data_IF_750545874734
#
_entry.id   IF_750545874734
#
_cell.length_a   1.000
_cell.length_b   1.000
_cell.length_c   1.000
_cell.angle_alpha   90.00
_cell.angle_beta   90.00
_cell.angle_gamma   90.00
#
_symmetry.space_group_name_H-M   'P 1'
#
loop_
_entity.id
_entity.type
_entity.pdbx_description
1 polymer ?
#
# COMPACT_ATOMS: atom_id res chain seq x y z
N UNK A 1 -36.05 -3.40 13.85
CA UNK A 1 -36.96 -1.89 14.09
C UNK A 1 -35.16 -1.33 14.34
N UNK A 2 -34.88 -0.21 13.50
CA UNK A 2 -35.82 0.57 12.60
C UNK A 2 -34.22 0.49 11.27
N UNK A 3 -34.86 0.53 10.32
CA UNK A 3 -34.48 1.13 8.94
C UNK A 3 -34.57 2.60 8.66
N UNK A 4 -33.20 3.42 9.26
CA UNK A 4 -33.19 4.67 8.51
C UNK A 4 -32.87 4.87 6.59
N UNK A 5 -34.21 5.01 6.01
CA UNK A 5 -34.25 5.37 4.98
C UNK A 5 -34.01 6.79 4.81
N UNK A 6 -33.04 7.42 4.35
CA UNK A 6 -32.59 8.81 4.27
C UNK A 6 -33.62 9.24 2.81
N UNK A 7 -34.63 9.96 2.95
CA UNK A 7 -35.25 10.64 1.95
C UNK A 7 -34.47 11.80 1.67
N UNK A 8 -33.50 12.16 0.69
CA UNK A 8 -33.16 13.13 0.18
C UNK A 8 -34.15 14.78 -0.06
N UNK A 9 -34.43 15.59 0.18
CA UNK A 9 -35.20 16.95 0.22
C UNK A 9 -35.04 17.18 -1.34
N UNK A 10 -35.87 17.00 -2.64
CA UNK A 10 -36.07 17.54 -3.79
C UNK A 10 -35.85 18.66 -3.63
N UNK A 11 -34.78 19.72 -3.93
CA UNK A 11 -34.87 21.17 -3.79
C UNK A 11 -35.41 21.87 -4.70
N UNK A 12 -36.75 21.95 -4.13
CA UNK A 12 -37.94 23.00 -4.93
C UNK A 12 -37.17 24.27 -4.41
N UNK A 13 -37.02 24.67 -5.82
CA UNK A 13 -37.27 26.40 -5.97
C UNK A 13 -38.25 26.99 -6.40
N UNK A 14 -38.10 28.06 -5.55
CA UNK A 14 -39.32 29.05 -5.43
C UNK A 14 -39.75 29.70 -4.15
N UNK A 15 -38.83 31.01 -3.84
CA UNK A 15 -39.51 32.24 -3.63
C UNK A 15 -38.79 33.50 -3.51
N UNK A 16 -39.02 33.77 -4.44
CA UNK A 16 -38.08 35.35 -4.56
C UNK A 16 -38.75 36.06 -3.25
N UNK A 17 -38.33 36.91 -2.90
CA UNK A 17 -38.93 38.65 -2.22
C UNK A 17 -37.44 38.97 -1.96
N UNK A 18 -37.87 40.50 -3.21
CA UNK A 18 -36.89 41.24 -3.00
C UNK A 18 -36.59 41.97 -1.38
N UNK A 19 -35.03 41.68 -1.24
CA UNK A 19 -34.71 43.01 -0.14
C UNK A 19 -33.14 42.98 0.45
N UNK A 20 -32.88 43.57 -0.71
CA UNK A 20 -31.21 44.53 -0.02
C UNK A 20 -29.68 43.94 0.23
N UNK A 21 -28.97 44.20 -0.97
CA UNK A 21 -27.89 43.99 -0.98
C UNK A 21 -26.63 44.44 -0.03
N UNK A 22 -26.62 43.28 1.03
CA UNK A 22 -26.05 43.46 1.93
C UNK A 22 -25.15 42.01 2.84
N UNK A 23 -26.27 40.93 2.87
CA UNK A 23 -25.74 39.48 3.42
C UNK A 23 -25.24 38.65 2.57
N UNK A 24 -24.50 38.62 1.47
CA UNK A 24 -23.90 37.92 0.24
C UNK A 24 -21.80 38.31 0.76
N UNK A 25 -22.14 39.53 1.07
CA UNK A 25 -20.57 40.11 1.46
C UNK A 25 -19.86 39.72 2.50
N UNK A 26 -21.17 40.09 3.32
CA UNK A 26 -20.46 39.24 5.16
C UNK A 26 -20.20 38.14 4.89
N UNK A 27 -20.87 37.02 4.65
CA UNK A 27 -20.61 35.76 4.57
C UNK A 27 -19.48 35.16 4.07
N UNK A 28 -19.25 35.59 2.44
CA UNK A 28 -18.35 35.61 1.47
C UNK A 28 -16.85 36.20 2.88
N UNK A 29 -16.78 37.09 3.22
CA UNK A 29 -15.83 37.82 4.19
C UNK A 29 -15.63 36.55 4.73
N UNK A 30 -16.76 36.31 5.78
CA UNK A 30 -16.79 35.07 6.86
C UNK A 30 -15.74 34.11 6.33
N UNK A 31 -16.19 33.31 5.16
CA UNK A 31 -15.88 32.02 4.84
C UNK A 31 -14.33 32.77 4.45
N UNK A 32 -14.08 33.41 3.46
CA UNK A 32 -12.40 33.78 3.16
C UNK A 32 -11.78 33.80 4.25
N UNK A 33 -12.04 34.58 5.87
CA UNK A 33 -11.47 34.26 7.25
C UNK A 33 -10.87 33.17 7.23
N UNK A 34 -12.31 32.53 7.38
CA UNK A 34 -11.93 30.92 7.61
C UNK A 34 -11.15 30.45 7.28
N UNK A 35 -10.93 30.06 6.03
CA UNK A 35 -10.51 29.65 4.66
C UNK A 35 -8.72 29.82 5.28
N UNK A 36 -8.46 31.32 4.96
CA UNK A 36 -7.22 31.91 5.57
C UNK A 36 -6.83 31.54 6.67
N UNK A 37 -7.68 31.08 7.83
CA UNK A 37 -7.28 30.84 9.59
C UNK A 37 -6.76 29.33 9.20
N UNK A 38 -7.81 28.67 8.55
CA UNK A 38 -7.14 27.08 7.88
C UNK A 38 -5.87 26.77 7.13
N UNK A 39 -6.14 27.93 6.20
CA UNK A 39 -4.57 27.65 5.39
C UNK A 39 -3.18 28.04 6.31
N UNK A 40 -3.40 29.26 7.36
CA UNK A 40 -2.29 29.46 7.95
C UNK A 40 -2.28 28.35 9.12
N UNK A 41 -3.37 27.71 9.47
CA UNK A 41 -2.95 26.12 10.90
C UNK A 41 -2.63 25.56 9.87
N UNK A 42 -2.90 25.15 8.61
CA UNK A 42 -2.20 23.57 7.57
C UNK A 42 -1.09 24.30 7.59
N UNK A 43 -0.91 25.57 6.99
CA UNK A 43 0.92 26.20 7.32
C UNK A 43 1.87 25.62 8.12
N UNK A 44 1.42 26.25 9.69
CA UNK A 44 2.14 26.21 10.76
C UNK A 44 2.54 24.69 11.18
N UNK A 45 1.11 23.70 10.90
CA UNK A 45 1.15 22.30 11.41
C UNK A 45 2.06 21.55 10.35
N UNK A 46 2.16 21.91 8.76
CA UNK A 46 3.05 21.48 7.57
C UNK A 46 4.34 22.27 7.65
N UNK A 47 4.69 22.91 8.67
CA UNK A 47 6.50 23.75 9.06
C UNK A 47 6.52 22.63 10.14
N UNK A 48 5.56 22.50 10.62
CA UNK A 48 6.16 21.21 12.11
C UNK A 48 6.27 20.30 11.60
N UNK A 49 5.36 19.51 10.96
CA UNK A 49 5.65 18.79 10.04
C UNK A 49 7.18 18.53 9.05
N UNK A 50 7.80 19.80 8.50
CA UNK A 50 8.43 19.45 7.81
C UNK A 50 10.21 19.93 8.81
N UNK A 51 9.70 20.42 10.03
CA UNK A 51 11.02 20.98 10.31
C UNK A 51 11.75 19.44 11.48
N UNK A 52 10.91 17.99 11.00
CA UNK A 52 11.76 17.35 11.50
C UNK A 52 12.19 16.83 13.37
N UNK A 53 11.13 17.28 13.69
CA UNK A 53 10.42 16.73 15.64
C UNK A 53 10.25 15.36 15.13
N UNK A 54 11.15 14.31 14.84
CA UNK A 54 10.64 13.29 14.86
C UNK A 54 10.27 12.79 16.08
N UNK A 55 8.88 12.54 16.68
CA UNK A 55 8.62 11.97 18.05
C UNK A 55 9.44 11.15 17.86
N UNK A 56 10.56 11.19 18.97
CA UNK A 56 11.30 10.37 19.41
C UNK A 56 10.30 9.92 20.90
N UNK A 57 9.70 9.21 20.77
CA UNK A 57 8.45 8.62 21.92
C UNK A 57 9.68 7.61 22.56
N UNK A 58 9.84 8.41 23.87
CA UNK A 58 10.48 7.37 25.10
C UNK A 58 10.24 6.21 24.54
N UNK A 59 11.38 5.22 24.58
CA UNK A 59 11.28 3.73 24.58
C UNK A 59 10.04 3.34 24.97
N UNK A 60 9.01 3.22 24.45
CA UNK A 60 7.83 2.63 25.84
C UNK A 60 8.38 1.48 26.33
N UNK A 61 8.08 1.47 28.15
CA UNK A 61 8.45 0.60 28.70
C UNK A 61 7.76 -1.07 28.32
N UNK A 62 8.62 -1.84 28.31
CA UNK A 62 8.27 -3.00 27.79
C UNK A 62 6.95 -3.80 28.38
N UNK A 63 5.50 -2.98 27.70
CA UNK A 63 4.69 -3.40 27.91
C UNK A 63 4.69 -4.39 27.04
N UNK A 64 4.20 -5.82 27.40
CA UNK A 64 4.20 -6.75 26.20
C UNK A 64 2.46 -6.55 25.72
N UNK A 65 2.57 -6.02 24.61
CA UNK A 65 1.84 -5.42 23.74
C UNK A 65 1.16 -6.45 22.98
N UNK A 66 0.11 -6.77 22.93
CA UNK A 66 -0.76 -8.16 21.98
C UNK A 66 -1.59 -8.87 23.72
N UNK A 67 -1.27 -10.11 23.07
CA UNK A 67 -2.16 -11.07 24.06
C UNK A 67 -1.41 -11.47 25.02
N UNK A 68 -1.39 -11.16 26.72
CA UNK A 68 -0.58 -11.87 27.59
C UNK A 68 -0.74 -13.51 27.74
N UNK A 69 0.82 -13.51 27.68
CA UNK A 69 0.74 -14.90 27.69
C UNK A 69 1.69 -15.52 28.52
N UNK A 70 1.40 -15.09 29.78
CA UNK A 70 2.45 -15.29 31.33
C UNK A 70 1.75 -14.31 31.98
N UNK A 71 1.12 -14.58 33.22
CA UNK A 71 1.09 -13.83 34.99
C UNK A 71 2.15 -13.33 34.76
N UNK A 72 2.13 -12.18 36.18
CA UNK A 72 3.40 -11.74 36.67
C UNK A 72 3.77 -13.18 37.62
N UNK A 73 2.85 -13.83 38.25
CA UNK A 73 3.21 -14.61 38.76
C UNK A 73 3.43 -16.53 38.42
N UNK A 74 4.18 -16.30 36.58
CA UNK A 74 4.06 -17.08 36.66
C UNK A 74 3.52 -18.11 35.83
N UNK A 75 1.62 -18.18 36.15
CA UNK A 75 0.38 -18.52 36.27
C UNK A 75 -0.07 -18.30 34.22
N UNK A 76 -0.50 -19.05 33.53
CA UNK A 76 -0.98 -19.35 32.32
C UNK A 76 -3.02 -18.05 32.52
N UNK A 77 -2.14 -17.10 31.86
CA UNK A 77 -3.76 -15.98 31.86
C UNK A 77 -4.65 -16.90 31.20
N UNK A 78 -5.99 -16.70 31.94
CA UNK A 78 -7.62 -17.04 31.57
C UNK A 78 -8.22 -15.89 31.33
N UNK A 79 -9.66 -16.10 30.25
CA UNK A 79 -10.39 -15.27 30.06
C UNK A 79 -11.48 -15.72 30.64
N UNK A 80 -12.28 -13.94 31.13
CA UNK A 80 -13.28 -14.30 32.40
C UNK A 80 -14.24 -13.50 31.22
N UNK A 81 -15.37 -13.16 31.80
CA UNK A 81 -16.56 -12.69 31.10
C UNK A 81 -16.88 -11.62 32.45
N UNK A 82 -16.64 -10.28 31.57
CA UNK A 82 -17.40 -9.11 32.73
C UNK A 82 -19.37 -9.27 32.48
N UNK A 83 -19.86 -9.36 33.90
CA UNK A 83 -21.30 -9.49 34.21
C UNK A 83 -21.55 -8.22 34.76
N UNK A 84 -20.78 -6.93 34.95
CA UNK A 84 -21.24 -5.64 35.00
C UNK A 84 -22.58 -5.17 33.90
N UNK A 85 -23.04 -4.26 34.30
CA UNK A 85 -24.26 -3.53 33.77
C UNK A 85 -23.39 -2.42 32.76
N UNK A 86 -22.57 -2.11 32.64
CA UNK A 86 -22.06 -1.13 32.05
C UNK A 86 -21.00 -2.09 30.81
N UNK A 87 -21.03 -3.10 30.70
CA UNK A 87 -19.75 -4.02 29.93
C UNK A 87 -20.64 -5.47 30.00
N UNK A 88 -21.77 -5.89 29.53
CA UNK A 88 -22.38 -7.06 29.79
C UNK A 88 -22.08 -8.26 28.60
N UNK A 89 -21.32 -9.02 28.84
CA UNK A 89 -20.21 -10.23 28.26
C UNK A 89 -19.15 -9.58 27.87
N UNK A 90 -18.45 -8.59 27.42
CA UNK A 90 -17.18 -8.14 27.68
C UNK A 90 -16.17 -9.06 27.68
N UNK A 91 -15.21 -9.52 27.36
CA UNK A 91 -14.42 -10.30 27.70
C UNK A 91 -12.65 -9.91 28.14
N UNK A 92 -12.54 -10.64 29.08
CA UNK A 92 -10.83 -9.81 29.73
C UNK A 92 -10.25 -10.73 30.19
N UNK A 93 -8.46 -10.75 30.14
CA UNK A 93 -7.39 -11.61 30.88
C UNK A 93 -7.71 -11.14 32.18
N UNK A 94 -7.48 -12.35 32.79
CA UNK A 94 -7.27 -12.32 34.68
C UNK A 94 -6.55 -13.61 34.90
N UNK A 95 -5.71 -13.46 35.93
CA UNK A 95 -5.18 -14.38 36.26
C UNK A 95 -6.02 -15.42 38.08
N UNK A 96 -6.01 -16.66 38.06
CA UNK A 96 -5.90 -17.47 38.52
C UNK A 96 -6.02 -17.07 40.29
N UNK A 97 -4.79 -16.50 40.43
CA UNK A 97 -4.15 -16.36 41.68
C UNK A 97 -4.65 -14.65 42.12
N UNK A 98 -5.59 -13.99 41.42
CA UNK A 98 -5.72 -12.50 41.66
C UNK A 98 -5.97 -11.94 42.64
N UNK A 99 -6.57 -12.54 43.57
CA UNK A 99 -7.40 -12.36 45.25
C UNK A 99 -5.65 -12.67 45.93
N UNK A 100 -4.58 -13.04 45.76
CA UNK A 100 -3.55 -13.66 46.82
C UNK A 100 -2.73 -12.02 47.00
N UNK A 101 -3.32 -11.19 46.44
CA UNK A 101 -3.30 -9.57 47.22
C UNK A 101 -2.01 -9.31 46.13
N UNK A 102 -1.36 -9.70 44.91
CA UNK A 102 -0.23 -9.29 44.30
C UNK A 102 -0.19 -9.00 43.00
N UNK A 103 0.32 -8.37 42.30
CA UNK A 103 -0.09 -7.82 41.19
C UNK A 103 -0.11 -8.92 40.16
N UNK A 104 -1.25 -8.70 39.54
CA UNK A 104 -1.42 -9.76 38.35
C UNK A 104 -1.91 -9.36 37.11
N UNK A 105 -1.98 -10.15 35.92
CA UNK A 105 -2.40 -9.95 34.55
C UNK A 105 -4.47 -9.49 34.66
N UNK A 106 -4.39 -8.23 34.11
CA UNK A 106 -5.46 -7.96 33.89
C UNK A 106 -5.43 -6.98 32.25
N UNK A 107 -5.94 -7.53 31.23
CA UNK A 107 -6.50 -6.65 29.95
C UNK A 107 -7.46 -6.87 29.43
N UNK A 108 -8.29 -6.23 28.68
CA UNK A 108 -9.21 -6.97 28.03
C UNK A 108 -9.26 -7.18 26.73
N UNK A 109 -9.97 -8.35 26.49
CA UNK A 109 -9.50 -8.84 25.61
C UNK A 109 -10.01 -8.03 23.95
N UNK A 110 -10.86 -7.33 23.55
CA UNK A 110 -10.76 -6.37 22.56
C UNK A 110 -9.48 -5.12 22.24
N UNK A 111 -8.93 -4.70 23.57
CA UNK A 111 -7.61 -4.27 22.84
C UNK A 111 -6.41 -4.92 23.11
N UNK A 112 -6.25 -6.10 23.65
CA UNK A 112 -5.09 -7.11 22.73
C UNK A 112 -5.62 -7.88 21.55
N UNK A 113 -6.62 -7.69 21.31
CA UNK A 113 -6.73 -8.14 19.89
C UNK A 113 -6.61 -6.92 18.71
N UNK A 114 -6.91 -5.70 18.84
CA UNK A 114 -6.65 -4.18 18.42
C UNK A 114 -5.33 -4.01 18.63
N UNK A 115 -4.38 -4.43 19.55
CA UNK A 115 -3.04 -4.48 19.61
C UNK A 115 -2.52 -5.28 18.55
N UNK A 116 -2.82 -6.33 18.55
CA UNK A 116 -2.27 -7.34 17.74
C UNK A 116 -2.80 -7.15 16.40
N UNK A 117 -3.86 -6.74 15.55
CA UNK A 117 -4.44 -6.46 14.52
C UNK A 117 -3.43 -4.91 14.24
N UNK A 118 -2.95 -3.96 14.82
CA UNK A 118 -2.40 -2.95 14.65
C UNK A 118 -1.08 -3.58 14.15
N UNK A 119 -0.50 -4.28 14.88
CA UNK A 119 1.03 -5.12 14.88
C UNK A 119 1.18 -5.95 13.42
N UNK A 120 -0.12 -6.58 13.04
CA UNK A 120 -0.05 -7.52 11.63
C UNK A 120 -0.19 -6.47 10.56
N UNK A 121 -0.64 -5.33 10.64
CA UNK A 121 -1.47 -4.37 9.96
C UNK A 121 -0.16 -3.81 9.26
N UNK A 122 0.89 -3.18 10.33
CA UNK A 122 2.19 -2.50 9.89
C UNK A 122 3.28 -3.72 9.28
N UNK A 123 3.25 -5.08 9.70
CA UNK A 123 3.70 -6.37 8.66
C UNK A 123 3.29 -6.60 7.70
N UNK A 124 1.95 -6.44 7.40
CA UNK A 124 1.66 -6.84 5.82
C UNK A 124 1.91 -5.59 4.91
N UNK A 125 2.02 -3.93 5.50
CA UNK A 125 2.11 -3.19 4.70
C UNK A 125 3.63 -3.22 4.46
N UNK A 126 4.19 -3.60 5.06
CA UNK A 126 5.99 -3.70 4.28
C UNK A 126 6.05 -4.81 3.73
N UNK A 127 5.05 -5.89 3.79
CA UNK A 127 5.33 -7.13 3.10
C UNK A 127 4.82 -6.63 1.53
N UNK A 128 3.89 -6.06 1.39
CA UNK A 128 3.41 -5.31 0.38
C UNK A 128 4.24 -4.42 -0.60
N UNK A 129 5.24 -3.25 0.34
CA UNK A 129 5.78 -2.41 -0.63
C UNK A 129 7.43 -3.56 -0.79
N UNK A 130 7.72 -4.46 -0.22
CA UNK A 130 8.70 -5.50 -0.30
C UNK A 130 8.21 -6.10 -2.09
N UNK A 131 6.84 -6.91 -1.62
CA UNK A 131 6.75 -7.29 -2.89
C UNK A 131 6.82 -6.72 -4.03
N UNK A 132 6.16 -5.06 -3.91
CA UNK A 132 5.87 -4.38 -4.92
C UNK A 132 7.31 -3.60 -5.66
N UNK A 133 8.45 -3.94 -4.78
CA UNK A 133 9.75 -3.42 -5.32
C UNK A 133 10.40 -4.39 -6.03
N UNK A 134 10.25 -5.35 -5.47
CA UNK A 134 10.93 -6.92 -6.25
C UNK A 134 10.16 -7.15 -7.62
N UNK A 135 8.70 -7.28 -7.77
CA UNK A 135 7.69 -7.07 -8.77
C UNK A 135 8.86 -5.87 -9.78
N UNK A 136 8.80 -4.87 -9.52
CA UNK A 136 9.48 -3.94 -10.13
C UNK A 136 10.58 -4.47 -10.72
N UNK A 137 11.72 -4.50 -9.52
CA UNK A 137 13.30 -5.09 -10.33
C UNK A 137 13.06 -5.77 -11.12
N UNK A 138 12.00 -6.92 -11.59
CA UNK A 138 12.15 -8.13 -11.76
C UNK A 138 11.68 -7.83 -13.34
N UNK A 139 10.44 -7.00 -13.71
CA UNK A 139 9.75 -6.60 -14.32
C UNK A 139 11.02 -5.94 -15.46
N UNK A 140 11.41 -4.87 -15.00
CA UNK A 140 12.45 -4.16 -15.22
C UNK A 140 13.66 -5.33 -15.78
N UNK A 141 14.31 -5.97 -15.26
CA UNK A 141 15.17 -7.04 -15.67
C UNK A 141 14.75 -7.95 -16.44
N UNK A 142 13.74 -8.41 -16.61
CA UNK A 142 12.54 -9.30 -17.87
C UNK A 142 12.83 -8.25 -18.97
N UNK A 143 12.07 -7.19 -18.83
CA UNK A 143 12.36 -6.61 -20.40
C UNK A 143 13.62 -6.24 -20.57
N UNK A 144 14.77 -5.95 -19.92
CA UNK A 144 15.74 -5.46 -21.04
C UNK A 144 16.24 -6.87 -21.31
N UNK A 145 16.20 -8.26 -20.76
CA UNK A 145 17.15 -9.30 -21.27
C UNK A 145 15.98 -9.85 -22.40
N UNK A 146 14.56 -9.35 -22.39
CA UNK A 146 13.87 -9.49 -23.51
C UNK A 146 14.53 -8.81 -24.51
N UNK A 147 14.57 -7.27 -24.79
CA UNK A 147 14.93 -6.73 -25.71
C UNK A 147 16.62 -7.31 -26.06
N UNK A 148 17.77 -7.69 -25.40
CA UNK A 148 18.79 -8.20 -25.46
C UNK A 148 18.60 -9.19 -26.46
N UNK A 149 17.66 -10.28 -25.98
CA UNK A 149 17.18 -11.49 -27.17
C UNK A 149 16.78 -11.11 -28.31
N UNK A 150 15.61 -10.18 -28.55
CA UNK A 150 15.02 -9.80 -29.85
C UNK A 150 16.21 -9.60 -30.52
N UNK A 151 17.06 -8.69 -30.09
CA UNK A 151 18.10 -7.66 -30.64
C UNK A 151 19.16 -8.86 -31.31
N UNK A 152 19.71 -9.82 -30.55
CA UNK A 152 20.71 -11.29 -30.80
C UNK A 152 19.69 -11.79 -32.29
N UNK A 153 18.05 -11.85 -32.22
CA UNK A 153 17.80 -12.65 -33.18
C UNK A 153 17.72 -11.82 -33.93
N UNK A 154 17.34 -10.60 -34.56
CA UNK A 154 17.60 -9.92 -35.30
C UNK A 154 19.09 -9.92 -36.12
N UNK A 155 20.17 -9.54 -35.11
CA UNK A 155 21.64 -9.88 -36.09
C UNK A 155 21.36 -10.92 -36.67
N UNK A 156 21.38 -12.59 -35.88
CA UNK A 156 21.42 -13.62 -36.42
C UNK A 156 20.49 -14.00 -37.46
N UNK A 157 19.48 -13.59 -37.61
CA UNK A 157 18.52 -13.64 -38.86
C UNK A 157 19.38 -12.65 -40.09
N UNK A 158 19.68 -11.88 -39.61
CA UNK A 158 20.73 -10.47 -40.96
C UNK A 158 21.44 -11.03 -41.49
N UNK A 159 22.42 -11.83 -40.59
CA UNK A 159 23.95 -12.56 -40.62
C UNK A 159 23.18 -13.86 -41.71
N UNK A 160 22.44 -14.40 -41.18
CA UNK A 160 22.00 -15.63 -42.30
C UNK A 160 21.25 -15.43 -43.68
N UNK A 161 20.80 -14.45 -43.71
CA UNK A 161 20.43 -14.08 -44.77
C UNK A 161 21.47 -13.70 -46.05
N UNK A 162 23.20 -12.89 -45.43
CA UNK A 162 23.56 -12.99 -45.96
C UNK A 162 24.55 -13.99 -46.76
N UNK A 163 24.83 -14.63 -45.50
CA UNK A 163 25.21 -15.82 -45.78
C UNK A 163 24.70 -17.02 -47.18
N UNK A 164 23.25 -16.77 -46.46
CA UNK A 164 22.83 -17.44 -47.38
C UNK A 164 22.51 -17.59 -48.89
N UNK A 165 22.62 -15.92 -49.00
CA UNK A 165 22.83 -14.92 -50.68
C UNK A 165 24.90 -15.22 -50.97
N UNK A 166 25.78 -15.14 -50.03
CA UNK A 166 26.75 -15.55 -51.13
C UNK A 166 27.05 -16.83 -51.31
N UNK A 167 26.45 -18.25 -50.38
CA UNK A 167 26.79 -19.29 -50.52
C UNK A 167 25.89 -19.63 -52.17
N UNK A 168 24.51 -18.82 -52.12
CA UNK A 168 24.05 -19.42 -53.70
C UNK A 168 25.05 -18.59 -54.68
N UNK A 169 25.48 -17.34 -54.49
CA UNK A 169 26.12 -17.21 -55.42
C UNK A 169 27.62 -17.38 -55.72
N UNK A 170 27.95 -17.90 -54.46
CA UNK A 170 29.44 -19.11 -55.31
C UNK A 170 29.25 -20.51 -55.43
N UNK A 171 27.90 -20.91 -55.41
CA UNK A 171 27.16 -22.35 -56.44
C UNK A 171 27.31 -21.95 -57.54
N UNK A 172 26.59 -20.55 -57.96
CA UNK A 172 26.21 -20.61 -59.06
C UNK A 172 27.43 -20.16 -60.05
N UNK A 173 28.27 -19.42 -59.35
CA UNK A 173 29.82 -19.17 -60.16
C UNK A 173 30.50 -20.62 -60.77
N UNK A 174 30.48 -21.49 -59.64
CA UNK A 174 30.89 -22.52 -59.80
C UNK A 174 30.59 -23.43 -60.62
N UNK A 175 29.06 -23.62 -60.94
CA UNK A 175 28.12 -24.40 -62.03
C UNK A 175 28.79 -24.43 -62.91
N UNK A 176 28.57 -22.25 -63.45
CA UNK A 176 29.13 -22.16 -64.49
C UNK A 176 30.57 -22.56 -65.03
N UNK A 177 31.77 -21.88 -64.54
CA UNK A 177 33.03 -22.78 -64.61
C UNK A 177 32.80 -24.06 -65.17
N UNK A 178 32.40 -25.07 -64.39
CA UNK A 178 32.01 -26.31 -64.63
C UNK A 178 31.77 -26.39 -66.22
N UNK A 179 30.29 -25.71 -66.31
CA UNK A 179 29.70 -25.52 -68.11
C UNK A 179 30.62 -24.97 -69.15
N UNK A 180 31.56 -23.86 -68.47
CA UNK A 180 32.68 -23.76 -69.55
C UNK A 180 33.31 -24.64 -69.97
N UNK A 181 34.05 -25.19 -68.70
CA UNK A 181 35.09 -26.18 -69.17
C UNK A 181 35.00 -27.09 -69.92
N UNK A 182 32.88 -28.03 -69.59
CA UNK A 182 32.81 -28.90 -70.27
C UNK A 182 32.53 -28.13 -72.34
N UNK A 183 32.00 -27.52 -72.61
CA UNK A 183 32.06 -26.99 -73.52
C UNK A 183 33.64 -26.81 -74.68
N UNK A 184 34.45 -26.94 -73.45
CA UNK A 184 35.57 -26.73 -74.09
C UNK A 184 36.47 -27.76 -74.50
N UNK A 185 36.01 -29.22 -74.20
CA UNK A 185 35.86 -30.45 -74.43
C UNK A 185 35.12 -31.23 -74.89
N UNK A 186 34.74 -30.80 -76.36
CA UNK A 186 33.33 -30.53 -77.12
C UNK A 186 33.66 -30.45 -78.53
#
# INVERSE_FOLDING_TARGET
>A
MGRYSYSQPSQSEDFGGDGEDSGYSEIEALIQMDQAELSNVNGEELFRYMEGEEQVYPPQPEVEFGFPQICYCGSQPQIATCYRRTDPGRRFYTCRNKDDGDCHVWKWWDDAVMEEMRALAGETLQLTQKVDSLNFSSDHETEEKLLRIEKMVEELAQKNSGISFETFVAVMVIVFIFLGIGLLFI
#
